data_IF_248606089075
#
_entry.id   IF_248606089075
#
_cell.length_a   1.000
_cell.length_b   1.000
_cell.length_c   1.000
_cell.angle_alpha   90.00
_cell.angle_beta   90.00
_cell.angle_gamma   90.00
#
_symmetry.space_group_name_H-M   'P 1'
#
loop_
_entity.id
_entity.type
_entity.pdbx_description
1 polymer ?
#
# COMPACT_ATOMS: atom_id res chain seq x y z
N UNK A 1 9.88 14.80 38.44
CA UNK A 1 10.55 14.53 37.18
C UNK A 1 10.11 13.37 36.52
N UNK A 2 10.36 12.27 37.10
CA UNK A 2 10.08 10.78 36.17
C UNK A 2 8.66 10.61 35.91
N UNK A 3 7.66 11.18 36.92
CA UNK A 3 6.16 10.46 36.51
C UNK A 3 5.51 11.62 35.42
N UNK A 4 5.91 12.71 35.40
CA UNK A 4 5.85 13.46 34.33
C UNK A 4 5.96 13.47 33.30
N UNK A 5 7.58 12.50 33.01
CA UNK A 5 8.00 12.16 31.36
C UNK A 5 7.10 11.09 31.15
N UNK A 6 6.57 10.12 32.37
CA UNK A 6 5.65 9.39 31.80
C UNK A 6 4.54 9.26 31.18
N UNK A 7 3.79 10.41 32.06
CA UNK A 7 2.43 11.18 31.52
C UNK A 7 2.64 11.87 30.26
N UNK A 8 4.06 12.29 29.90
CA UNK A 8 4.18 12.81 28.52
C UNK A 8 4.23 12.00 27.36
N UNK A 9 5.14 11.06 27.85
CA UNK A 9 5.26 9.68 26.65
C UNK A 9 3.94 9.15 26.87
N UNK A 10 3.27 8.45 27.79
CA UNK A 10 1.91 8.35 27.71
C UNK A 10 0.79 8.59 26.53
N UNK A 11 0.82 10.26 26.75
CA UNK A 11 -0.01 10.98 26.14
C UNK A 11 0.65 11.04 24.41
N UNK A 12 1.89 11.21 24.24
CA UNK A 12 1.97 10.90 23.04
C UNK A 12 2.09 9.76 22.41
N UNK A 13 1.98 8.51 22.68
CA UNK A 13 1.43 6.79 22.33
C UNK A 13 0.10 7.45 22.00
N UNK A 14 -0.42 7.38 23.06
CA UNK A 14 -2.33 7.59 22.84
C UNK A 14 -2.31 8.30 21.53
N UNK A 15 -2.16 9.52 21.22
CA UNK A 15 -2.03 10.61 20.37
C UNK A 15 -1.86 9.99 19.03
N UNK A 16 0.00 8.76 18.98
CA UNK A 16 0.37 8.34 18.05
C UNK A 16 -0.82 7.50 17.42
N UNK A 17 -1.24 6.39 18.11
CA UNK A 17 -1.79 5.36 18.18
C UNK A 17 -3.53 5.80 17.14
N UNK A 18 -3.68 6.91 18.01
CA UNK A 18 -5.36 7.39 16.98
C UNK A 18 -4.97 7.66 15.81
N UNK A 19 -4.02 8.87 15.56
CA UNK A 19 -3.75 9.71 14.26
C UNK A 19 -2.96 8.37 12.89
N UNK A 20 -2.48 7.17 13.95
CA UNK A 20 -1.99 6.39 13.20
C UNK A 20 -3.57 5.39 12.71
N UNK A 21 -4.47 5.24 13.41
CA UNK A 21 -5.28 3.97 12.93
C UNK A 21 -6.67 4.87 12.00
N UNK A 22 -6.44 6.52 12.45
CA UNK A 22 -7.38 7.34 11.34
C UNK A 22 -6.66 7.81 10.20
N UNK A 23 -5.12 7.56 10.38
CA UNK A 23 -4.64 7.42 8.98
C UNK A 23 -4.84 6.40 8.13
N UNK A 24 -5.15 5.22 8.53
CA UNK A 24 -5.07 3.96 8.22
C UNK A 24 -6.77 3.96 7.74
N UNK A 25 -7.76 4.77 7.46
CA UNK A 25 -9.32 4.65 7.59
C UNK A 25 -9.63 3.74 8.81
N UNK A 26 -8.91 3.42 9.35
CA UNK A 26 -9.55 2.37 10.95
C UNK A 26 -10.67 3.62 11.96
N UNK A 27 -11.18 2.95 12.79
CA UNK A 27 -11.36 3.53 14.04
C UNK A 27 -10.48 3.78 14.87
N UNK A 28 -9.98 5.08 14.83
CA UNK A 28 -8.89 5.51 15.79
C UNK A 28 -9.52 5.01 17.36
N UNK A 29 -10.62 6.11 17.91
CA UNK A 29 -11.01 5.73 19.31
C UNK A 29 -11.03 4.04 19.41
N UNK A 30 -11.63 3.17 18.43
CA UNK A 30 -11.88 1.70 18.95
C UNK A 30 -10.51 0.89 19.25
N UNK A 31 -9.44 1.55 18.44
CA UNK A 31 -8.16 1.22 18.48
C UNK A 31 -7.09 1.51 19.79
N UNK A 32 -7.73 3.01 20.27
CA UNK A 32 -7.01 3.64 21.63
C UNK A 32 -7.42 2.73 22.61
N UNK A 33 -9.11 2.44 22.43
CA UNK A 33 -9.80 2.13 23.88
C UNK A 33 -9.17 0.84 24.00
N UNK A 34 -8.97 -0.32 22.81
CA UNK A 34 -7.90 -1.33 23.15
C UNK A 34 -6.59 -1.87 23.53
N UNK A 35 -6.19 -0.90 23.38
CA UNK A 35 -4.62 -0.80 23.78
C UNK A 35 -4.52 -0.19 25.10
N UNK A 36 -5.36 0.68 25.09
CA UNK A 36 -5.40 1.15 26.96
C UNK A 36 -5.93 0.34 28.18
N UNK A 37 -6.53 -0.45 27.40
CA UNK A 37 -7.58 -1.68 28.49
C UNK A 37 -6.04 -3.11 28.30
N UNK A 38 -5.54 -2.93 27.37
CA UNK A 38 -5.06 -4.54 27.31
C UNK A 38 -3.60 -3.84 27.02
N UNK A 39 -2.98 -3.01 27.49
CA UNK A 39 -1.60 -2.51 27.28
C UNK A 39 -1.04 -3.02 26.32
N UNK A 40 0.14 -3.15 26.61
CA UNK A 40 1.54 -3.38 25.38
C UNK A 40 0.56 -4.82 24.44
N UNK A 41 -0.25 -5.26 24.94
CA UNK A 41 -0.64 -7.29 24.63
C UNK A 41 -1.66 -6.30 23.52
N UNK A 42 -2.26 -4.88 23.32
CA UNK A 42 -3.31 -4.46 22.86
C UNK A 42 -2.19 -4.16 21.31
N UNK A 43 -1.09 -3.26 22.06
CA UNK A 43 -0.11 -2.49 21.25
C UNK A 43 0.42 -3.61 20.08
N UNK A 44 1.07 -4.27 20.52
CA UNK A 44 1.28 -5.93 19.49
C UNK A 44 0.45 -6.16 18.67
N UNK A 45 -0.91 -6.32 19.56
CA UNK A 45 -2.31 -6.78 18.19
C UNK A 45 -2.23 -5.74 17.18
N UNK A 46 -2.04 -4.96 17.58
CA UNK A 46 -2.65 -3.50 16.92
C UNK A 46 -1.50 -3.05 15.56
N UNK A 47 -0.43 -3.64 15.98
CA UNK A 47 1.04 -3.16 14.99
C UNK A 47 0.82 -4.61 14.23
N UNK A 48 0.19 -6.26 14.71
CA UNK A 48 -0.20 -7.18 13.65
C UNK A 48 -1.28 -6.77 12.29
N UNK A 49 -2.25 -5.99 13.41
CA UNK A 49 -3.38 -6.16 12.22
C UNK A 49 -3.65 -4.74 11.53
N UNK A 50 -2.26 -4.05 11.69
CA UNK A 50 -2.36 -2.50 11.04
C UNK A 50 -2.29 -2.52 9.96
N UNK A 51 -3.48 -2.19 8.94
CA UNK A 51 -3.46 -1.91 7.53
C UNK A 51 -3.02 -1.01 7.21
N UNK A 52 -2.28 -1.59 5.49
CA UNK A 52 -1.40 -0.44 4.75
C UNK A 52 -1.91 0.92 4.73
N UNK A 53 -1.47 2.22 3.92
CA UNK A 53 -2.36 3.64 4.09
C UNK A 53 -2.77 3.14 2.67
N UNK A 54 -4.16 3.81 2.89
CA UNK A 54 -4.48 3.88 1.34
C UNK A 54 -3.56 4.74 0.30
N UNK A 55 -3.90 4.05 -1.09
CA UNK A 55 -3.30 5.33 -2.01
C UNK A 55 -3.28 6.52 -1.62
N UNK A 56 -2.50 6.91 -2.33
CA UNK A 56 -2.76 8.52 -2.55
C UNK A 56 -3.74 9.07 -3.12
N UNK A 57 -4.78 9.60 -3.47
CA UNK A 57 -5.87 10.09 -4.38
C UNK A 57 -4.75 10.60 -5.99
N UNK A 58 -5.78 10.48 -6.83
CA UNK A 58 -5.04 10.18 -8.10
C UNK A 58 -4.32 11.63 -8.42
N UNK A 59 -4.68 12.62 -8.05
CA UNK A 59 -4.70 13.81 -8.55
C UNK A 59 -2.89 14.35 -7.81
N UNK A 60 -2.57 13.25 -6.91
CA UNK A 60 -1.11 13.41 -6.95
C UNK A 60 -0.18 12.49 -7.12
N UNK A 61 0.06 11.34 -8.31
CA UNK A 61 0.10 10.36 -8.91
C UNK A 61 1.12 11.61 -10.90
N UNK A 62 2.32 11.43 -10.56
CA UNK A 62 2.67 11.32 -11.81
C UNK A 62 2.50 9.82 -11.90
N UNK A 63 1.29 10.07 -13.13
CA UNK A 63 1.20 8.58 -14.02
C UNK A 63 2.33 7.67 -13.60
N UNK A 64 2.66 6.58 -12.89
CA UNK A 64 3.37 5.62 -13.33
C UNK A 64 3.25 4.41 -13.69
N UNK A 65 3.47 4.45 -15.70
CA UNK A 65 2.71 3.84 -16.78
C UNK A 65 3.67 2.38 -16.09
N UNK A 66 3.03 1.65 -15.44
CA UNK A 66 3.28 0.09 -15.67
C UNK A 66 2.31 -0.75 -15.46
N UNK A 67 1.48 -0.80 -16.16
CA UNK A 67 0.26 -1.58 -16.58
C UNK A 67 -0.34 -0.79 -17.76
N UNK A 68 -0.23 -0.71 -19.01
CA UNK A 68 -0.81 -0.98 -19.98
C UNK A 68 -1.79 -1.89 -19.90
N UNK A 69 -2.77 -2.24 -20.78
CA UNK A 69 -3.55 -3.25 -21.34
C UNK A 69 -2.96 -3.72 -22.72
N UNK A 70 -1.94 -4.53 -21.89
CA UNK A 70 -1.43 -5.94 -23.53
C UNK A 70 -2.55 -6.07 -24.70
N UNK A 71 -3.27 -4.75 -25.65
CA UNK A 71 -3.91 -5.09 -26.94
C UNK A 71 -2.79 -6.35 -27.31
N UNK A 72 -3.29 -7.66 -27.24
CA UNK A 72 -2.99 -8.72 -28.13
C UNK A 72 -2.72 -8.68 -29.75
N UNK A 73 -1.36 -8.83 -30.41
CA UNK A 73 -1.36 -8.68 -31.72
C UNK A 73 -0.97 -9.96 -32.43
N UNK A 74 -1.41 -10.56 -33.69
CA UNK A 74 -0.51 -11.81 -34.43
C UNK A 74 0.63 -10.89 -34.91
N UNK A 75 1.67 -12.31 -34.78
CA UNK A 75 2.84 -12.01 -35.77
C UNK A 75 2.01 -12.13 -37.29
N UNK A 76 2.99 -11.01 -38.30
CA UNK A 76 2.23 -11.39 -39.63
C UNK A 76 3.12 -12.17 -40.45
N UNK A 77 4.00 -12.76 -39.86
CA UNK A 77 5.03 -13.14 -40.43
C UNK A 77 4.69 -15.28 -39.88
N UNK A 78 4.44 -15.32 -38.94
CA UNK A 78 4.50 -16.60 -38.02
C UNK A 78 2.95 -16.63 -37.41
N UNK A 79 2.04 -16.26 -37.89
CA UNK A 79 0.70 -16.01 -36.44
C UNK A 79 0.61 -16.40 -35.29
N UNK A 80 1.54 -16.09 -34.68
CA UNK A 80 1.81 -16.60 -33.34
C UNK A 80 1.22 -15.07 -32.46
N UNK A 81 0.39 -15.18 -31.34
CA UNK A 81 0.30 -14.20 -30.48
C UNK A 81 0.89 -13.73 -29.80
N UNK A 82 1.58 -12.14 -29.86
CA UNK A 82 2.38 -11.60 -29.51
C UNK A 82 1.81 -10.01 -28.86
N UNK A 83 2.76 -9.41 -27.55
CA UNK A 83 2.19 -8.21 -26.97
C UNK A 83 2.31 -7.11 -28.14
N UNK A 84 1.14 -5.99 -28.28
CA UNK A 84 1.10 -5.08 -29.00
C UNK A 84 2.30 -4.42 -28.73
N UNK A 85 3.09 -4.19 -27.95
CA UNK A 85 4.34 -3.17 -27.59
C UNK A 85 5.83 -4.08 -27.84
N UNK A 86 5.31 -5.50 -28.61
CA UNK A 86 6.24 -6.19 -28.81
C UNK A 86 7.06 -5.51 -30.02
N UNK A 87 8.09 -5.25 -30.52
CA UNK A 87 9.40 -4.64 -31.21
C UNK A 87 9.79 -6.29 -32.37
N UNK A 88 10.06 -7.56 -31.13
CA UNK A 88 10.39 -8.53 -31.85
C UNK A 88 9.50 -9.64 -31.94
N UNK A 89 9.21 -10.73 -32.99
CA UNK A 89 8.56 -11.47 -32.02
C UNK A 89 9.80 -12.89 -31.10
N UNK A 90 9.29 -13.81 -30.19
CA UNK A 90 10.09 -14.02 -29.38
C UNK A 90 10.63 -15.76 -30.25
N UNK A 91 9.26 -16.46 -31.30
CA UNK A 91 8.99 -17.27 -32.22
C UNK A 91 9.59 -17.25 -33.09
N UNK A 92 9.96 -15.93 -34.15
CA UNK A 92 10.70 -16.10 -35.30
C UNK A 92 11.60 -15.18 -35.65
N UNK A 93 11.71 -14.76 -34.79
CA UNK A 93 13.07 -13.41 -34.45
C UNK A 93 12.60 -12.04 -35.41
N UNK A 94 11.57 -12.13 -35.83
CA UNK A 94 11.32 -11.13 -37.16
C UNK A 94 10.34 -9.47 -36.48
N UNK A 95 11.22 -8.51 -36.69
CA UNK A 95 10.34 -7.35 -35.91
C UNK A 95 9.14 -6.88 -36.70
N UNK A 96 8.40 -6.66 -35.27
CA UNK A 96 7.09 -6.34 -35.65
C UNK A 96 6.51 -5.26 -35.24
N UNK A 97 6.98 -4.13 -34.82
CA UNK A 97 6.57 -2.70 -34.30
C UNK A 97 7.03 -2.32 -35.64
#
# INVERSE_FOLDING_TARGET
>A
MAPIIWLIIGILLCVWVYRDAESRKMNGALWLIIVLISGIIGLIIYLIVRKEKPPPPPTSRPEYTMAQPSAIKFCPYCGKEIEANAVFCPYCGKKVS
#
